data_IF_747483208276
#
_entry.id   IF_747483208276
#
_cell.length_a   1.000
_cell.length_b   1.000
_cell.length_c   1.000
_cell.angle_alpha   90.00
_cell.angle_beta   90.00
_cell.angle_gamma   90.00
#
_symmetry.space_group_name_H-M   'P 1'
#
loop_
_entity.id
_entity.type
_entity.pdbx_description
1 polymer ?
#
# COMPACT_ATOMS: atom_id res chain seq x y z
N UNK A 1 8.64 38.61 -4.14
CA UNK A 1 6.96 37.92 -4.57
C UNK A 1 7.81 36.90 -4.73
N UNK A 2 6.87 36.08 -4.33
CA UNK A 2 6.81 34.06 -4.82
C UNK A 2 6.35 34.49 -6.08
N UNK A 3 7.09 33.69 -6.82
CA UNK A 3 6.83 33.42 -8.03
C UNK A 3 5.59 32.78 -8.47
N UNK A 4 4.70 33.52 -9.63
CA UNK A 4 3.42 33.18 -9.89
C UNK A 4 3.62 32.04 -10.75
N UNK A 5 5.30 31.40 -11.07
CA UNK A 5 5.60 30.12 -11.54
C UNK A 5 5.24 28.97 -10.86
N UNK A 6 5.23 27.59 -11.22
CA UNK A 6 5.02 26.32 -10.55
C UNK A 6 6.70 25.76 -10.64
N UNK A 7 6.67 25.73 -9.30
CA UNK A 7 7.87 24.72 -8.90
C UNK A 7 7.83 23.19 -9.33
N UNK A 8 9.14 22.72 -8.96
CA UNK A 8 9.23 21.21 -9.01
C UNK A 8 8.09 20.33 -8.13
N UNK A 9 7.35 19.46 -8.94
CA UNK A 9 6.28 17.91 -8.49
C UNK A 9 6.84 17.09 -6.98
N UNK A 10 6.66 18.01 -6.23
CA UNK A 10 7.37 17.25 -5.11
C UNK A 10 5.98 17.23 -4.05
N UNK A 11 6.71 16.14 -3.38
CA UNK A 11 5.88 15.22 -2.37
C UNK A 11 6.79 15.72 -1.15
N UNK A 12 6.36 15.90 0.48
CA UNK A 12 7.14 15.85 1.59
C UNK A 12 6.18 14.45 2.30
N UNK A 13 7.45 14.09 2.86
CA UNK A 13 7.76 12.52 3.87
C UNK A 13 8.37 12.78 4.84
N UNK A 14 7.83 13.17 6.12
CA UNK A 14 8.58 13.13 7.15
C UNK A 14 9.78 14.12 7.11
N UNK A 15 9.13 15.35 6.16
CA UNK A 15 10.04 17.09 6.58
C UNK A 15 11.21 16.39 5.29
N UNK A 16 10.78 15.34 4.44
CA UNK A 16 11.87 15.33 3.20
C UNK A 16 11.13 15.24 2.01
N UNK A 17 11.94 16.41 1.64
CA UNK A 17 11.25 16.40 0.13
C UNK A 17 11.64 15.57 -0.76
N UNK A 18 10.53 15.02 -1.60
CA UNK A 18 10.85 14.07 -2.64
C UNK A 18 9.95 14.11 -3.97
N UNK A 19 11.04 13.92 -5.40
CA UNK A 19 10.28 14.43 -6.47
C UNK A 19 9.74 13.19 -7.06
N UNK A 20 8.66 13.98 -7.81
CA UNK A 20 7.39 12.40 -8.51
C UNK A 20 8.56 12.50 -9.90
N UNK A 21 8.56 11.24 -10.41
CA UNK A 21 9.68 11.35 -11.55
C UNK A 21 8.72 9.90 -12.22
N UNK A 22 9.18 10.29 -13.53
CA UNK A 22 8.78 8.78 -14.56
C UNK A 22 10.28 8.10 -15.10
N UNK A 23 10.11 7.06 -15.43
CA UNK A 23 11.32 6.49 -16.10
C UNK A 23 11.04 5.95 -17.79
N UNK A 24 11.91 5.74 -18.09
CA UNK A 24 11.77 5.30 -19.68
C UNK A 24 11.39 4.15 -20.41
N UNK A 25 10.27 4.39 -20.81
CA UNK A 25 9.02 2.91 -21.04
C UNK A 25 7.96 2.83 -20.17
N UNK A 26 7.85 3.44 -18.80
CA UNK A 26 7.23 3.36 -17.69
C UNK A 26 5.79 4.01 -17.36
N UNK A 27 4.91 3.32 -17.28
CA UNK A 27 3.65 3.85 -17.05
C UNK A 27 3.68 3.80 -15.42
N UNK A 28 4.75 3.71 -14.20
CA UNK A 28 4.44 4.23 -12.98
C UNK A 28 5.13 5.20 -12.98
N UNK A 29 4.90 5.88 -11.39
CA UNK A 29 5.55 7.27 -11.26
C UNK A 29 6.25 6.78 -9.75
N UNK A 30 7.50 6.99 -10.08
CA UNK A 30 8.31 7.04 -9.00
C UNK A 30 8.62 8.00 -8.29
N UNK A 31 9.55 7.63 -7.02
CA UNK A 31 9.96 8.73 -5.88
C UNK A 31 11.92 8.71 -6.25
N UNK A 32 12.01 10.36 -6.09
CA UNK A 32 13.21 10.87 -5.90
C UNK A 32 13.83 11.16 -4.98
N UNK A 33 14.91 10.94 -4.02
CA UNK A 33 15.40 11.92 -2.94
C UNK A 33 15.70 13.11 -3.42
N UNK A 34 16.03 14.24 -2.72
CA UNK A 34 16.73 15.33 -2.76
C UNK A 34 18.25 14.52 -2.23
N UNK A 35 19.42 15.12 -2.69
CA UNK A 35 20.60 14.73 -2.29
C UNK A 35 21.20 15.44 -1.22
N UNK A 36 21.42 14.92 -0.48
CA UNK A 36 21.90 16.18 1.37
C UNK A 36 23.00 16.99 1.12
N UNK A 37 23.93 16.64 -0.07
CA UNK A 37 24.96 17.79 -0.72
C UNK A 37 24.88 18.77 -1.65
N UNK A 38 24.65 20.11 -1.45
CA UNK A 38 23.83 20.82 -2.64
C UNK A 38 24.90 20.95 -3.74
N UNK A 39 24.71 21.07 -4.84
CA UNK A 39 24.65 20.84 -5.65
C UNK A 39 25.66 19.38 -6.72
N UNK A 40 25.26 18.37 -5.40
CA UNK A 40 25.41 17.02 -6.40
C UNK A 40 24.18 15.99 -7.32
N UNK A 41 23.19 17.01 -7.18
CA UNK A 41 22.20 16.38 -7.23
C UNK A 41 22.32 16.57 -9.10
N UNK A 42 20.93 16.49 -9.41
CA UNK A 42 20.05 17.01 -10.95
C UNK A 42 19.16 17.85 -10.92
N UNK A 43 19.12 18.35 -11.66
CA UNK A 43 17.42 19.33 -12.18
C UNK A 43 16.52 17.82 -12.01
N UNK A 44 15.51 18.69 -11.66
CA UNK A 44 13.72 18.31 -11.74
C UNK A 44 13.43 18.19 -13.15
N UNK A 45 14.06 18.95 -14.08
CA UNK A 45 14.09 18.96 -15.75
C UNK A 45 15.07 19.65 -16.51
N UNK A 46 15.89 19.24 -17.35
CA UNK A 46 17.40 19.11 -17.87
C UNK A 46 16.81 20.38 -18.96
N UNK A 47 18.13 21.28 -18.62
CA UNK A 47 17.89 22.69 -19.65
C UNK A 47 17.80 22.46 -20.62
N UNK A 48 18.10 21.52 -21.64
CA UNK A 48 17.87 21.14 -22.84
C UNK A 48 16.01 20.83 -23.19
N UNK A 49 15.07 21.00 -22.15
CA UNK A 49 14.09 20.63 -22.30
C UNK A 49 12.86 22.35 -22.31
N UNK A 50 14.09 22.94 -22.16
CA UNK A 50 13.68 24.57 -23.10
C UNK A 50 14.08 24.88 -24.12
N UNK A 51 14.49 24.39 -24.55
CA UNK A 51 15.42 25.21 -25.62
C UNK A 51 14.44 24.67 -26.93
N UNK A 52 13.38 26.08 -27.50
CA UNK A 52 12.34 25.91 -28.47
C UNK A 52 12.70 25.65 -29.70
N UNK A 53 13.90 25.62 -30.72
CA UNK A 53 14.38 25.38 -31.83
C UNK A 53 14.21 23.27 -31.91
N UNK A 54 14.01 23.20 -31.05
CA UNK A 54 13.96 21.23 -30.97
C UNK A 54 12.93 20.79 -30.29
N UNK A 55 12.23 21.30 -29.86
CA UNK A 55 10.64 20.46 -29.14
C UNK A 55 9.49 21.67 -28.80
N UNK A 56 8.25 21.13 -29.01
CA UNK A 56 7.32 21.22 -28.60
C UNK A 56 6.83 21.26 -27.38
N UNK A 57 7.82 21.12 -26.37
CA UNK A 57 7.27 21.29 -24.89
C UNK A 57 7.82 22.46 -24.17
N UNK A 58 8.32 23.57 -24.82
CA UNK A 58 8.70 24.74 -24.51
C UNK A 58 7.10 25.64 -24.04
N UNK A 59 6.53 25.47 -24.52
CA UNK A 59 4.84 25.73 -24.13
C UNK A 59 4.32 24.59 -23.28
N UNK A 60 4.70 23.73 -22.38
CA UNK A 60 4.59 23.02 -21.62
C UNK A 60 5.13 23.94 -20.55
N UNK A 61 6.29 24.29 -20.64
CA UNK A 61 6.62 24.89 -19.49
C UNK A 61 6.56 26.34 -19.04
N UNK A 62 6.07 27.21 -19.90
CA UNK A 62 5.80 28.14 -19.64
C UNK A 62 5.31 28.77 -18.30
N UNK A 63 4.57 28.07 -17.71
CA UNK A 63 4.06 28.20 -16.26
C UNK A 63 4.98 27.52 -15.01
N UNK A 64 6.17 27.33 -15.90
CA UNK A 64 6.76 26.61 -14.57
C UNK A 64 8.10 27.66 -14.18
N UNK A 65 8.37 27.64 -13.25
CA UNK A 65 9.75 27.88 -12.35
C UNK A 65 11.24 27.43 -13.14
N UNK A 66 11.59 28.07 -13.92
CA UNK A 66 12.75 27.35 -14.93
C UNK A 66 13.96 27.20 -13.79
N UNK A 67 14.75 27.99 -13.19
CA UNK A 67 15.86 27.91 -11.78
C UNK A 67 14.85 27.04 -10.95
N UNK A 68 14.00 27.23 -10.16
CA UNK A 68 13.47 25.76 -9.33
C UNK A 68 13.85 24.72 -10.10
N UNK A 69 13.34 24.24 -11.21
CA UNK A 69 13.27 22.95 -12.12
C UNK A 69 15.01 22.78 -12.03
N UNK A 70 15.48 23.70 -12.84
CA UNK A 70 17.21 23.54 -12.61
C UNK A 70 18.45 23.20 -11.64
N UNK A 71 17.57 23.34 -10.86
CA UNK A 71 18.49 23.30 -9.67
C UNK A 71 18.77 21.67 -9.07
N UNK A 72 20.09 21.85 -9.29
CA UNK A 72 20.39 20.42 -8.96
C UNK A 72 20.75 19.73 -7.70
N UNK A 73 19.38 19.63 -7.44
CA UNK A 73 18.78 19.01 -6.02
C UNK A 73 18.51 17.38 -6.07
N UNK A 74 18.09 16.80 -6.88
CA UNK A 74 17.85 15.82 -7.35
C UNK A 74 18.48 14.19 -7.15
N UNK A 75 18.36 13.15 -6.30
CA UNK A 75 19.11 11.93 -6.44
C UNK A 75 18.73 11.28 -8.43
N UNK A 76 20.06 10.93 -9.13
CA UNK A 76 20.48 10.33 -9.97
C UNK A 76 19.25 9.59 -10.34
N UNK A 77 19.21 8.45 -9.54
CA UNK A 77 18.47 7.52 -9.12
C UNK A 77 16.98 7.65 -8.56
N UNK A 78 15.62 6.97 -8.46
CA UNK A 78 14.83 6.43 -7.83
C UNK A 78 14.98 5.88 -6.68
N UNK A 79 13.52 6.33 -5.72
CA UNK A 79 14.11 5.76 -4.14
C UNK A 79 14.60 3.93 -4.77
N UNK A 80 13.81 2.76 -6.13
CA UNK A 80 13.91 1.53 -6.01
C UNK A 80 15.36 1.75 -6.48
N UNK A 81 16.01 2.55 -7.05
CA UNK A 81 17.13 2.67 -7.86
C UNK A 81 17.07 2.39 -9.08
N UNK A 82 16.13 2.45 -10.07
CA UNK A 82 15.94 3.14 -11.00
C UNK A 82 16.80 4.49 -11.66
N UNK A 83 17.40 4.51 -12.85
CA UNK A 83 17.42 5.95 -13.16
C UNK A 83 16.32 6.23 -13.45
N UNK A 84 16.04 7.87 -13.52
CA UNK A 84 14.69 8.31 -14.18
C UNK A 84 15.02 9.05 -15.17
N UNK A 85 13.97 9.40 -16.27
CA UNK A 85 13.99 10.08 -17.25
C UNK A 85 13.44 11.50 -16.80
N UNK A 86 12.93 12.22 -16.63
CA UNK A 86 11.93 13.65 -16.07
C UNK A 86 11.35 13.85 -14.77
N UNK A 87 10.71 14.72 -14.23
CA UNK A 87 10.07 14.55 -13.25
C UNK A 87 8.54 15.03 -14.19
N UNK A 88 7.14 14.47 -13.22
CA UNK A 88 6.24 14.32 -13.79
C UNK A 88 5.53 15.54 -13.51
N UNK A 89 4.54 16.22 -14.40
CA UNK A 89 4.26 17.31 -14.15
C UNK A 89 3.06 17.02 -12.80
N UNK A 90 3.19 18.67 -12.39
CA UNK A 90 2.16 19.07 -11.13
C UNK A 90 0.85 19.78 -11.91
N UNK A 91 1.09 20.99 -10.46
CA UNK A 91 0.34 21.93 -11.11
C UNK A 91 0.42 22.63 -11.88
N UNK A 92 1.52 22.60 -12.59
CA UNK A 92 1.82 23.55 -14.35
C UNK A 92 1.41 22.89 -15.13
N UNK A 93 0.83 21.80 -15.03
CA UNK A 93 0.43 20.52 -15.91
C UNK A 93 1.57 20.11 -16.67
N UNK A 94 1.37 19.19 -17.61
CA UNK A 94 2.20 18.43 -18.32
C UNK A 94 3.54 19.02 -18.50
N UNK A 95 4.53 17.90 -18.37
CA UNK A 95 6.03 17.99 -18.61
C UNK A 95 6.15 17.69 -20.14
N UNK A 96 5.93 18.45 -21.15
CA UNK A 96 6.87 18.20 -22.51
C UNK A 96 5.05 17.67 -22.99
N UNK A 97 5.08 17.41 -24.34
CA UNK A 97 3.93 17.14 -25.04
C UNK A 97 3.12 15.60 -25.29
N UNK A 98 3.52 14.59 -24.55
CA UNK A 98 3.30 13.66 -24.03
C UNK A 98 3.37 13.40 -22.62
N UNK A 99 3.58 14.04 -21.58
CA UNK A 99 3.61 13.72 -20.07
C UNK A 99 2.33 13.62 -19.59
N UNK A 100 2.59 13.03 -18.30
CA UNK A 100 1.06 12.93 -18.08
C UNK A 100 1.32 13.71 -16.33
N UNK A 101 0.45 14.09 -16.04
CA UNK A 101 0.39 14.49 -14.66
C UNK A 101 -0.30 13.64 -13.51
N UNK A 102 0.77 13.98 -13.04
CA UNK A 102 0.79 12.92 -11.34
C UNK A 102 1.10 13.81 -10.17
N UNK A 103 -0.21 13.78 -8.63
CA UNK A 103 0.71 13.72 -7.32
C UNK A 103 0.90 12.84 -6.41
N UNK A 104 1.03 11.81 -7.14
CA UNK A 104 1.06 10.47 -5.91
C UNK A 104 2.06 9.41 -6.80
N UNK A 105 3.17 9.05 -6.32
CA UNK A 105 3.90 7.89 -6.37
C UNK A 105 3.00 6.09 -6.98
N UNK A 106 3.12 5.71 -7.65
CA UNK A 106 2.75 4.40 -8.14
C UNK A 106 3.32 3.41 -7.90
N UNK A 107 4.72 3.70 -8.24
CA UNK A 107 5.49 2.09 -7.93
C UNK A 107 5.68 1.54 -6.76
N UNK A 108 5.31 0.59 -6.58
CA UNK A 108 5.24 -0.49 -5.19
C UNK A 108 6.23 -0.58 -4.69
N UNK A 109 7.66 -0.32 -5.24
CA UNK A 109 9.38 -0.41 -4.34
C UNK A 109 9.18 0.39 -4.09
N UNK A 110 9.10 1.81 -4.33
CA UNK A 110 9.00 3.02 -3.67
C UNK A 110 8.32 3.29 -2.49
N UNK A 111 7.06 3.12 -2.93
CA UNK A 111 6.19 3.00 -1.40
C UNK A 111 6.26 1.97 -0.23
N UNK A 112 7.03 0.94 -0.36
CA UNK A 112 7.70 -0.18 0.28
C UNK A 112 8.99 0.26 1.00
N UNK A 113 9.78 1.74 0.36
CA UNK A 113 10.50 2.10 0.94
C UNK A 113 10.28 3.35 1.48
N UNK A 114 9.58 4.13 1.37
CA UNK A 114 8.49 5.04 1.76
C UNK A 114 7.70 4.80 3.09
N UNK A 115 7.44 3.53 3.42
CA UNK A 115 6.88 2.85 4.84
C UNK A 115 8.17 3.27 5.79
N UNK A 116 9.36 3.13 5.24
CA UNK A 116 10.53 3.47 6.46
C UNK A 116 10.82 4.40 6.68
N UNK A 117 9.95 5.75 6.15
CA UNK A 117 10.56 7.09 6.44
C UNK A 117 8.78 7.51 7.65
N UNK A 118 8.28 6.55 7.99
CA UNK A 118 7.69 6.64 8.89
C UNK A 118 7.62 5.64 9.57
N UNK A 119 7.55 6.18 11.22
CA UNK A 119 7.67 5.42 12.45
C UNK A 119 7.03 4.16 12.54
N UNK A 120 7.44 3.41 13.03
CA UNK A 120 6.88 1.57 13.45
C UNK A 120 5.61 2.34 14.25
N UNK A 121 4.25 1.62 13.55
CA UNK A 121 3.06 1.51 14.44
C UNK A 121 3.93 0.93 16.13
N UNK A 122 3.04 1.35 16.91
CA UNK A 122 3.00 0.92 18.20
C UNK A 122 2.05 -0.07 17.89
N UNK A 123 2.23 -1.65 18.40
CA UNK A 123 1.19 -2.52 18.77
C UNK A 123 0.11 -1.95 19.40
N UNK A 124 -1.10 -2.26 19.23
CA UNK A 124 -2.17 -2.03 19.89
C UNK A 124 -1.83 -2.67 20.96
N UNK A 125 -2.52 -3.09 22.23
CA UNK A 125 -2.60 -4.29 23.05
C UNK A 125 -3.35 -5.64 22.61
N UNK A 126 -4.43 -5.22 21.94
CA UNK A 126 -5.40 -5.84 21.32
C UNK A 126 -4.84 -6.86 20.29
N UNK A 127 -3.65 -6.34 20.27
CA UNK A 127 -3.45 -7.18 18.62
C UNK A 127 -2.98 -8.76 19.07
N UNK A 128 -2.35 -8.81 20.14
CA UNK A 128 -2.19 -10.37 20.26
C UNK A 128 -3.79 -11.46 21.27
N UNK A 129 -4.45 -10.72 21.80
CA UNK A 129 -5.83 -11.42 21.30
C UNK A 129 -6.35 -11.54 20.26
N UNK A 130 -6.47 -10.82 19.17
CA UNK A 130 -6.91 -10.80 18.24
C UNK A 130 -6.42 -12.08 17.28
N UNK A 131 -4.88 -12.22 17.32
CA UNK A 131 -4.06 -12.73 16.39
C UNK A 131 -4.29 -14.18 16.74
N UNK A 132 -4.57 -14.36 18.20
CA UNK A 132 -4.85 -15.82 19.11
C UNK A 132 -6.42 -16.12 18.73
N UNK A 133 -7.50 -15.49 18.48
CA UNK A 133 -8.61 -15.86 18.37
C UNK A 133 -9.10 -15.94 17.03
N UNK A 134 -8.54 -15.40 16.26
CA UNK A 134 -8.17 -16.01 15.00
C UNK A 134 -7.54 -17.26 14.62
N UNK A 135 -6.48 -17.52 15.64
CA UNK A 135 -5.61 -18.59 15.19
C UNK A 135 -6.43 -19.79 15.79
N UNK A 136 -7.43 -19.96 16.55
CA UNK A 136 -8.31 -20.67 17.02
C UNK A 136 -9.80 -20.90 16.28
N UNK A 137 -10.05 -19.61 15.87
CA UNK A 137 -10.75 -19.99 14.63
C UNK A 137 -10.32 -21.14 13.68
N UNK A 138 -8.96 -20.68 13.05
CA UNK A 138 -8.49 -21.55 12.01
C UNK A 138 -8.26 -22.58 12.58
N UNK A 139 -7.40 -22.84 14.06
CA UNK A 139 -6.96 -24.26 13.80
C UNK A 139 -7.76 -25.70 14.02
N UNK A 140 -8.59 -24.59 15.52
CA UNK A 140 -9.57 -25.87 16.14
C UNK A 140 -11.12 -25.60 15.66
N UNK A 141 -11.63 -24.69 14.97
CA UNK A 141 -12.48 -24.61 14.34
C UNK A 141 -13.01 -24.94 12.86
N UNK A 142 -13.11 -24.28 11.81
CA UNK A 142 -12.72 -24.40 10.31
C UNK A 142 -11.97 -24.65 8.99
N UNK A 143 -10.46 -23.97 9.68
CA UNK A 143 -9.59 -23.40 8.29
C UNK A 143 -9.50 -22.38 8.02
N UNK A 144 -10.49 -21.47 8.68
CA UNK A 144 -10.35 -19.86 8.11
C UNK A 144 -10.93 -18.89 9.09
N UNK A 145 -10.85 -17.77 9.11
CA UNK A 145 -11.09 -16.95 9.85
C UNK A 145 -11.52 -15.11 8.97
N UNK A 146 -12.02 -14.55 9.51
CA UNK A 146 -11.68 -13.31 8.91
C UNK A 146 -11.93 -12.03 10.35
N UNK A 147 -11.18 -11.27 9.49
CA UNK A 147 -10.93 -9.92 11.14
C UNK A 147 -11.44 -9.09 10.22
N UNK A 148 -12.52 -8.00 11.07
CA UNK A 148 -12.87 -6.65 10.66
C UNK A 148 -12.14 -5.55 11.27
N UNK A 149 -12.40 -4.07 11.05
CA UNK A 149 -12.23 -2.85 11.50
C UNK A 149 -10.84 -3.39 12.20
N UNK A 150 -9.87 -3.76 11.31
CA UNK A 150 -8.18 -4.03 11.98
C UNK A 150 -7.84 -2.46 11.42
N UNK A 151 -7.39 -1.64 12.07
CA UNK A 151 -6.57 -0.86 11.94
C UNK A 151 -5.92 -0.36 10.90
N UNK A 152 -5.49 0.20 10.12
CA UNK A 152 -4.37 0.30 9.01
C UNK A 152 -3.08 -0.44 9.31
N UNK A 153 -2.75 0.57 10.33
CA UNK A 153 -1.61 0.66 10.39
C UNK A 153 -0.93 -0.69 11.48
N UNK A 154 -2.06 -1.52 11.66
CA UNK A 154 -1.59 -2.90 12.38
C UNK A 154 -2.42 -4.11 11.61
N UNK A 155 -2.49 -3.56 10.67
CA UNK A 155 -3.31 -4.83 9.54
C UNK A 155 -1.93 -5.95 9.34
N UNK A 156 -0.56 -5.27 9.00
CA UNK A 156 0.61 -6.30 8.51
C UNK A 156 1.18 -6.69 9.90
N UNK A 157 1.00 -6.37 10.64
CA UNK A 157 1.61 -7.14 12.03
C UNK A 157 0.99 -7.89 12.35
N UNK A 158 -0.61 -7.52 12.72
CA UNK A 158 -1.80 -8.69 12.66
C UNK A 158 -1.58 -9.81 12.03
N UNK A 159 -1.17 -9.85 10.76
CA UNK A 159 -1.31 -10.50 9.70
C UNK A 159 0.05 -11.74 9.83
N UNK A 160 0.80 -11.05 10.09
CA UNK A 160 2.33 -11.60 10.39
C UNK A 160 2.02 -12.37 11.43
N UNK A 161 1.22 -12.04 12.90
CA UNK A 161 1.36 -12.91 13.88
C UNK A 161 0.16 -14.21 14.11
N UNK A 162 -0.82 -13.37 13.43
CA UNK A 162 -1.70 -14.77 13.14
C UNK A 162 -0.75 -15.76 12.17
N UNK A 163 0.01 -15.52 11.33
CA UNK A 163 0.18 -16.47 10.68
C UNK A 163 1.39 -17.26 10.94
N UNK A 164 2.28 -16.69 12.17
CA UNK A 164 3.13 -17.40 12.73
C UNK A 164 2.57 -18.16 14.08
N UNK A 165 1.67 -17.43 14.68
CA UNK A 165 0.71 -18.31 15.27
C UNK A 165 0.07 -19.53 14.84
N UNK A 166 -0.29 -19.63 14.18
CA UNK A 166 -1.05 -20.80 13.22
C UNK A 166 -0.36 -22.06 12.63
N UNK A 167 1.23 -20.99 12.48
CA UNK A 167 1.73 -22.29 11.87
C UNK A 167 3.31 -22.83 12.96
N UNK A 168 3.09 -21.93 13.59
CA UNK A 168 3.55 -22.87 15.28
C UNK A 168 2.81 -24.07 15.79
N UNK A 169 1.35 -24.36 15.52
CA UNK A 169 0.49 -25.18 15.62
C UNK A 169 0.47 -26.51 14.71
N UNK A 170 0.09 -25.97 13.19
CA UNK A 170 0.29 -26.90 12.15
C UNK A 170 1.33 -27.10 11.70
N UNK A 171 2.69 -26.20 11.60
CA UNK A 171 3.95 -26.89 10.70
C UNK A 171 3.37 -25.94 9.54
N UNK A 172 2.16 -26.16 9.17
CA UNK A 172 1.39 -25.46 7.34
C UNK A 172 1.61 -24.45 7.27
N UNK A 173 1.55 -24.16 5.15
CA UNK A 173 1.64 -22.70 5.32
C UNK A 173 0.10 -22.00 5.22
N UNK A 174 0.04 -20.51 5.82
CA UNK A 174 -1.30 -19.76 5.79
C UNK A 174 -1.26 -18.81 4.83
N UNK A 175 -2.11 -18.54 4.60
CA UNK A 175 -2.56 -17.29 4.15
C UNK A 175 -3.47 -16.28 4.48
N UNK A 176 -3.28 -14.84 3.59
CA UNK A 176 -4.39 -13.92 4.46
C UNK A 176 -4.08 -12.98 3.38
N UNK A 177 -5.33 -12.28 3.13
CA UNK A 177 -5.53 -11.14 2.28
C UNK A 177 -6.45 -10.23 2.88
N UNK A 178 -6.42 -8.97 2.49
CA UNK A 178 -6.95 -8.10 2.57
C UNK A 178 -8.21 -7.69 1.44
N UNK A 179 -9.30 -7.75 1.80
CA UNK A 179 -10.51 -7.04 0.74
C UNK A 179 -11.63 -6.32 1.42
N UNK A 180 -11.88 -5.30 0.95
CA UNK A 180 -12.66 -4.66 1.55
C UNK A 180 -12.59 -4.25 3.05
N UNK A 181 -10.96 -4.00 3.54
CA UNK A 181 -10.69 -3.88 4.80
C UNK A 181 -10.91 -4.96 5.88
N UNK A 182 -11.29 -6.18 4.89
CA UNK A 182 -11.55 -7.06 6.50
C UNK A 182 -9.76 -8.04 5.77
N UNK A 183 -9.21 -8.54 6.64
CA UNK A 183 -8.39 -9.40 7.17
C UNK A 183 -9.31 -11.01 7.00
N UNK A 184 -8.42 -11.88 5.79
CA UNK A 184 -9.18 -13.23 5.61
C UNK A 184 -7.60 -13.95 5.36
N UNK A 185 -8.28 -14.97 6.78
CA UNK A 185 -6.76 -16.00 7.26
C UNK A 185 -7.53 -17.35 6.92
N UNK A 186 -6.19 -17.83 6.07
CA UNK A 186 -6.78 -19.41 5.63
C UNK A 186 -5.81 -20.64 5.54
N UNK A 187 -5.65 -21.73 6.19
CA UNK A 187 -5.01 -23.01 5.78
C UNK A 187 -5.57 -23.70 5.37
N UNK A 188 -5.29 -24.06 4.05
CA UNK A 188 -5.85 -24.88 3.34
C UNK A 188 -5.78 -26.40 3.71
N UNK A 189 -4.37 -26.53 4.73
CA UNK A 189 -4.54 -27.73 5.31
C UNK A 189 -5.90 -28.25 5.51
N UNK A 190 -6.61 -27.07 7.44
CA UNK A 190 -7.24 -27.47 8.34
C UNK A 190 -8.21 -27.50 7.79
N UNK A 191 -8.38 -26.63 6.66
CA UNK A 191 -10.13 -26.44 5.67
C UNK A 191 -9.96 -27.64 5.07
N UNK A 192 -9.32 -27.77 4.33
CA UNK A 192 -9.35 -29.70 3.69
C UNK A 192 -9.64 -30.67 4.57
N UNK A 193 -9.05 -30.68 5.89
CA UNK A 193 -9.75 -31.13 6.83
C UNK A 193 -10.87 -31.58 7.43
N UNK A 194 -11.64 -30.37 7.34
CA UNK A 194 -12.69 -30.15 8.09
C UNK A 194 -14.34 -30.04 7.17
N UNK A 195 -13.24 -29.79 5.75
CA UNK A 195 -14.27 -29.98 4.28
C UNK A 195 -15.63 -30.38 4.44
N UNK A 196 -15.57 -31.93 4.99
CA UNK A 196 -16.70 -32.57 5.26
C UNK A 196 -17.88 -32.37 6.46
N UNK A 197 -16.97 -31.90 7.18
CA UNK A 197 -17.82 -31.61 8.24
C UNK A 197 -18.52 -30.14 7.81
N UNK A 198 -18.29 -29.51 7.59
CA UNK A 198 -18.42 -28.00 7.00
C UNK A 198 -19.56 -27.96 5.29
N UNK A 199 -19.42 -29.01 4.97
CA UNK A 199 -20.40 -29.12 3.94
C UNK A 199 -21.56 -30.09 4.62
N UNK A 200 -21.75 -31.11 5.41
CA UNK A 200 -22.49 -31.36 6.53
C UNK A 200 -23.40 -30.37 6.89
N UNK A 201 -22.48 -29.61 7.14
CA UNK A 201 -23.21 -28.11 8.45
C UNK A 201 -24.31 -27.06 7.25
N UNK A 202 -23.67 -27.21 6.13
CA UNK A 202 -24.29 -26.60 5.01
C UNK A 202 -25.75 -26.76 4.57
N UNK A 203 -25.45 -28.25 3.94
CA UNK A 203 -26.24 -29.22 3.67
C UNK A 203 -27.73 -29.08 4.75
N UNK A 204 -27.52 -29.49 5.87
CA UNK A 204 -28.18 -29.30 7.03
C UNK A 204 -28.82 -27.92 7.29
N UNK A 205 -27.82 -26.51 6.91
CA UNK A 205 -29.10 -25.65 7.11
C UNK A 205 -29.92 -25.22 5.47
N UNK A 206 -29.39 -25.65 4.67
CA UNK A 206 -30.32 -25.59 3.31
C UNK A 206 -31.98 -26.42 3.60
N UNK A 207 -31.49 -27.37 3.94
CA UNK A 207 -32.65 -28.48 3.95
C UNK A 207 -33.29 -27.81 5.59
N UNK A 208 -32.77 -27.18 6.52
CA UNK A 208 -34.47 -26.67 7.23
C UNK A 208 -34.32 -25.06 6.95
N UNK A 209 -33.50 -24.19 6.07
CA UNK A 209 -34.71 -23.08 5.13
C UNK A 209 -35.77 -23.64 4.07
N UNK A 210 -35.44 -24.96 3.86
CA UNK A 210 -36.59 -25.43 3.00
C UNK A 210 -37.52 -26.07 3.17
N UNK A 211 -37.71 -26.78 4.37
CA UNK A 211 -38.43 -26.80 5.33
C UNK A 211 -39.53 -25.90 6.12
N UNK A 212 -39.10 -24.31 6.23
CA UNK A 212 -39.37 -23.55 6.52
C UNK A 212 -39.07 -23.48 8.06
N UNK A 213 -38.34 -23.94 8.81
CA UNK A 213 -37.55 -24.28 10.06
C UNK A 213 -36.74 -23.18 10.04
N UNK A 214 -36.58 -22.41 11.36
CA UNK A 214 -35.43 -21.53 11.57
C UNK A 214 -33.90 -22.07 11.57
N UNK A 215 -33.42 -21.74 10.48
CA UNK A 215 -32.18 -22.34 10.23
C UNK A 215 -31.16 -22.22 11.47
N UNK A 216 -30.67 -22.95 12.43
CA UNK A 216 -30.12 -22.68 13.18
C UNK A 216 -28.96 -21.43 13.51
N UNK A 217 -28.92 -20.68 14.13
CA UNK A 217 -28.57 -19.65 14.21
C UNK A 217 -26.86 -20.49 14.37
N UNK A 218 -26.17 -19.99 13.08
CA UNK A 218 -24.56 -19.94 13.32
C UNK A 218 -23.98 -19.18 14.36
N UNK A 219 -23.21 -19.62 14.93
CA UNK A 219 -22.09 -18.75 15.85
C UNK A 219 -21.31 -18.62 15.17
N UNK A 220 -20.62 -17.30 14.52
CA UNK A 220 -19.99 -16.83 13.54
C UNK A 220 -18.39 -16.75 14.23
N UNK A 221 -17.76 -17.87 15.14
CA UNK A 221 -17.10 -18.56 15.52
C UNK A 221 -16.00 -17.49 14.91
N UNK A 222 -15.84 -17.62 13.69
CA UNK A 222 -14.70 -17.34 12.72
C UNK A 222 -14.83 -16.05 12.39
N UNK A 223 -15.77 -14.83 12.81
CA UNK A 223 -15.19 -13.65 12.16
C UNK A 223 -15.21 -13.30 13.72
N UNK A 224 -14.14 -12.26 13.53
CA UNK A 224 -13.62 -11.38 14.74
C UNK A 224 -13.28 -10.45 14.23
N UNK A 225 -14.01 -9.07 15.10
CA UNK A 225 -14.19 -7.69 15.37
C UNK A 225 -12.97 -7.11 15.76
N UNK A 226 -11.89 -6.70 15.41
CA UNK A 226 -11.16 -5.84 16.12
C UNK A 226 -11.86 -5.02 17.17
N UNK A 227 -12.67 -4.00 17.14
CA UNK A 227 -13.50 -2.91 17.70
C UNK A 227 -14.24 -3.35 18.60
N UNK A 228 -14.35 -4.44 18.91
CA UNK A 228 -15.10 -5.59 19.88
C UNK A 228 -14.34 -5.26 21.34
N UNK A 229 -12.81 -5.58 20.92
CA UNK A 229 -12.53 -5.66 22.24
C UNK A 229 -11.99 -4.32 22.49
N UNK A 230 -12.50 -4.03 23.61
CA UNK A 230 -11.46 -3.17 24.56
C UNK A 230 -10.84 -3.96 25.69
N UNK A 231 -9.46 -2.95 26.08
CA UNK A 231 -8.31 -3.52 26.78
C UNK A 231 -8.48 -1.74 27.66
N UNK A 232 -9.37 -2.53 29.31
CA UNK A 232 -9.20 -1.60 30.13
C UNK A 232 -7.79 -1.16 30.78
#
# INVERSE_FOLDING_TARGET
MPSDLYGPNVIEVNGAAMLLTTTGGGVAVHLTAAVDEPGSGRGAVLDFNFDSDRNDRAGTLADYDRAALTEPRWSQTTLCGRVWAIMVGGDGGTIGRSGEVAFAPTCRRCLAILDRHFPRPIPDDRLTLVAQLAADAVVDQRGFAEIHDVPGDQLDELRRTVRALIRKRTGTPVRTHVINGVVYVECPAIHHQRRDEGMREAVEAVDAFLKGERAPRRDQDWVTSWSTWGVT
#
